data_IF_180695959880
#
_entry.id   IF_180695959880
#
_cell.length_a   1.000
_cell.length_b   1.000
_cell.length_c   1.000
_cell.angle_alpha   90.00
_cell.angle_beta   90.00
_cell.angle_gamma   90.00
#
_symmetry.space_group_name_H-M   'P 1'
#
loop_
_entity.id
_entity.type
_entity.pdbx_description
1 polymer ?
#
# COMPACT_ATOMS: atom_id res chain seq x y z
N UNK A 1 25.61 -73.97 7.59
CA UNK A 1 26.71 -73.42 6.85
C UNK A 1 26.18 -71.66 6.69
N UNK A 2 27.45 -71.19 6.65
CA UNK A 2 27.51 -69.64 7.08
C UNK A 2 27.19 -68.69 6.03
N UNK A 3 26.27 -67.71 6.67
CA UNK A 3 26.54 -66.13 6.74
C UNK A 3 25.78 -65.75 4.61
N UNK A 4 26.24 -64.18 4.64
CA UNK A 4 25.46 -63.22 5.77
C UNK A 4 24.48 -62.51 5.71
N UNK A 5 24.28 -61.58 6.51
CA UNK A 5 23.95 -59.93 6.37
C UNK A 5 23.30 -59.42 5.52
N UNK A 6 21.74 -58.29 6.04
CA UNK A 6 22.26 -56.93 6.28
C UNK A 6 21.12 -56.74 6.79
N UNK A 7 20.82 -56.19 8.36
CA UNK A 7 20.03 -55.14 8.61
C UNK A 7 20.52 -53.63 7.62
N UNK A 8 18.88 -53.16 7.26
CA UNK A 8 18.86 -51.80 7.15
C UNK A 8 18.10 -51.10 8.05
N UNK A 9 19.21 -50.11 9.03
CA UNK A 9 18.85 -49.20 10.17
C UNK A 9 18.00 -48.35 9.52
N UNK A 10 17.05 -47.76 10.29
CA UNK A 10 16.13 -46.31 9.65
C UNK A 10 16.96 -45.18 10.55
N UNK A 11 17.49 -44.49 9.05
CA UNK A 11 17.97 -43.17 9.18
C UNK A 11 16.82 -42.11 9.61
N UNK A 12 16.74 -41.55 11.09
CA UNK A 12 16.09 -40.30 11.21
C UNK A 12 16.46 -39.52 10.21
N UNK A 13 15.86 -38.89 9.41
CA UNK A 13 15.94 -37.59 8.58
C UNK A 13 15.56 -36.61 9.53
N UNK A 14 16.57 -36.03 9.81
CA UNK A 14 16.23 -34.68 10.53
C UNK A 14 15.45 -33.74 9.49
N UNK A 15 14.21 -32.91 10.17
CA UNK A 15 14.00 -31.63 9.67
C UNK A 15 14.70 -30.48 9.82
N UNK A 16 15.74 -30.21 9.15
CA UNK A 16 16.49 -28.83 9.76
C UNK A 16 15.33 -27.86 8.97
N UNK A 17 14.49 -27.07 10.18
CA UNK A 17 13.35 -26.35 10.07
C UNK A 17 14.70 -25.13 9.72
N UNK A 18 14.61 -24.56 8.72
CA UNK A 18 15.17 -23.73 8.25
C UNK A 18 13.94 -22.18 8.57
N UNK A 19 14.91 -22.06 9.97
CA UNK A 19 13.97 -20.96 10.72
C UNK A 19 14.42 -19.69 10.12
N UNK A 20 14.00 -19.03 9.11
CA UNK A 20 14.20 -18.03 8.39
C UNK A 20 13.42 -16.52 9.53
N UNK A 21 14.55 -16.46 10.66
CA UNK A 21 14.70 -15.11 11.01
C UNK A 21 14.17 -14.33 10.62
N UNK A 22 13.37 -14.10 10.52
CA UNK A 22 12.35 -12.08 9.61
C UNK A 22 12.79 -11.77 10.74
N UNK A 23 14.17 -10.98 11.21
CA UNK A 23 14.16 -9.83 11.68
C UNK A 23 13.23 -8.92 11.80
N UNK A 24 12.06 -8.97 11.66
CA UNK A 24 11.08 -7.44 12.39
C UNK A 24 12.31 -6.35 12.88
N UNK A 25 12.01 -5.49 11.88
CA UNK A 25 12.76 -4.14 12.00
C UNK A 25 12.35 -3.37 13.11
N UNK A 26 12.68 -3.92 14.12
CA UNK A 26 12.59 -2.81 15.76
C UNK A 26 12.87 -1.71 15.01
N UNK A 27 11.62 -1.31 14.94
CA UNK A 27 11.34 0.31 14.83
C UNK A 27 11.84 0.90 16.11
N UNK A 28 13.01 1.87 16.14
CA UNK A 28 13.97 2.56 16.69
C UNK A 28 12.69 2.95 18.17
N UNK A 29 12.89 2.80 19.32
CA UNK A 29 11.96 3.49 20.51
C UNK A 29 12.03 4.84 20.27
N UNK A 30 10.44 5.28 20.41
CA UNK A 30 10.12 6.68 20.17
C UNK A 30 11.37 7.29 20.73
N UNK A 31 12.22 8.13 19.79
CA UNK A 31 13.28 9.08 19.88
C UNK A 31 12.94 10.17 20.27
N UNK A 32 13.31 10.90 21.30
CA UNK A 32 13.74 12.38 21.44
C UNK A 32 13.78 13.18 20.03
N UNK A 33 11.97 13.63 19.87
CA UNK A 33 12.17 15.03 18.77
C UNK A 33 12.97 15.85 18.86
N UNK A 34 13.72 16.43 20.07
CA UNK A 34 14.98 16.72 20.10
C UNK A 34 16.17 16.78 19.16
N UNK A 35 15.78 15.38 18.77
CA UNK A 35 17.43 15.18 17.84
C UNK A 35 17.00 14.87 16.32
N UNK A 36 16.42 15.67 15.41
CA UNK A 36 15.92 15.51 14.30
C UNK A 36 17.03 16.09 13.38
N UNK A 37 17.82 15.15 12.46
CA UNK A 37 19.28 15.72 11.92
C UNK A 37 18.50 16.80 11.23
N UNK A 38 20.09 18.37 11.13
CA UNK A 38 19.59 19.07 10.04
C UNK A 38 18.90 18.39 8.71
N UNK A 39 17.69 18.89 8.49
CA UNK A 39 17.53 19.15 6.79
C UNK A 39 18.71 19.62 5.70
N UNK A 40 19.37 19.05 4.86
CA UNK A 40 19.99 19.47 4.36
C UNK A 40 19.40 19.55 2.91
N UNK A 41 18.34 20.63 2.40
CA UNK A 41 17.79 21.21 1.83
C UNK A 41 18.80 21.42 -0.21
N UNK A 42 19.61 22.31 0.20
CA UNK A 42 21.18 22.88 -0.15
C UNK A 42 22.50 22.58 0.12
N UNK A 43 22.97 21.84 -0.09
CA UNK A 43 24.43 21.32 0.33
C UNK A 43 25.24 21.39 -0.83
N UNK A 44 26.53 22.14 -0.60
CA UNK A 44 27.51 22.36 -1.63
C UNK A 44 27.93 21.05 -1.72
N UNK A 45 28.32 20.72 -0.38
CA UNK A 45 29.06 19.27 -0.64
C UNK A 45 28.17 17.98 -1.67
N UNK A 46 26.67 18.30 -2.29
CA UNK A 46 25.95 17.71 -2.82
C UNK A 46 26.14 17.73 -4.80
N UNK A 47 27.16 18.76 -4.29
CA UNK A 47 27.76 19.42 -5.79
C UNK A 47 29.17 18.87 -6.26
N UNK A 48 28.83 17.92 -7.95
CA UNK A 48 29.79 18.04 -8.79
C UNK A 48 30.25 18.79 -9.33
N UNK A 49 31.66 20.21 -8.51
CA UNK A 49 32.35 21.38 -9.61
C UNK A 49 32.70 20.41 -10.76
N UNK A 50 33.12 19.31 -11.23
CA UNK A 50 33.55 18.50 -12.36
C UNK A 50 32.83 18.76 -13.35
N UNK A 51 31.42 18.44 -13.27
CA UNK A 51 30.75 18.68 -14.48
C UNK A 51 30.12 20.38 -15.08
N UNK A 52 29.87 20.98 -15.87
CA UNK A 52 29.82 22.18 -16.22
C UNK A 52 28.21 22.26 -16.04
N UNK A 53 28.20 23.10 -15.11
CA UNK A 53 26.57 23.84 -14.80
C UNK A 53 25.56 24.11 -15.85
N UNK A 54 26.35 24.63 -16.95
CA UNK A 54 26.10 25.29 -18.69
C UNK A 54 25.49 24.11 -19.11
N UNK A 55 25.72 22.53 -18.93
CA UNK A 55 25.23 21.85 -20.03
C UNK A 55 24.60 20.75 -19.21
N UNK A 56 24.70 20.35 -18.45
CA UNK A 56 23.80 19.58 -16.94
C UNK A 56 23.88 20.10 -15.89
N UNK A 57 22.99 21.18 -15.27
CA UNK A 57 22.53 21.52 -14.01
C UNK A 57 22.25 20.38 -12.81
N UNK A 58 21.60 19.36 -13.29
CA UNK A 58 20.89 18.71 -12.12
C UNK A 58 22.38 17.55 -11.96
N UNK A 59 23.36 17.24 -13.08
CA UNK A 59 24.50 16.46 -12.69
C UNK A 59 25.37 17.53 -11.84
N UNK A 60 25.54 18.71 -12.17
CA UNK A 60 26.66 19.89 -11.64
C UNK A 60 26.28 20.08 -10.46
N UNK A 61 24.54 20.14 -9.67
CA UNK A 61 23.90 20.51 -8.60
C UNK A 61 23.99 19.15 -7.64
N UNK A 62 23.53 18.38 -8.22
CA UNK A 62 23.29 17.01 -7.41
C UNK A 62 24.30 15.75 -7.24
N UNK A 63 25.53 15.73 -8.79
CA UNK A 63 26.46 14.50 -8.91
C UNK A 63 26.75 13.63 -7.60
N UNK A 64 27.38 14.52 -6.66
CA UNK A 64 27.96 13.94 -5.12
C UNK A 64 26.95 13.23 -4.74
N UNK A 65 25.59 14.01 -4.54
CA UNK A 65 24.81 13.39 -3.74
C UNK A 65 24.27 11.65 -4.81
N UNK A 66 23.62 11.90 -5.67
CA UNK A 66 23.53 10.86 -6.53
C UNK A 66 24.52 9.70 -6.63
N UNK A 67 25.87 9.85 -6.22
CA UNK A 67 26.94 9.02 -6.11
C UNK A 67 26.78 8.39 -4.67
N UNK A 68 26.13 8.59 -3.69
CA UNK A 68 26.56 8.16 -2.05
C UNK A 68 25.31 7.98 -1.82
N UNK A 69 23.64 8.37 -2.21
CA UNK A 69 23.25 8.42 -2.01
C UNK A 69 22.39 7.04 -1.73
N UNK A 70 21.52 6.17 -1.26
CA UNK A 70 21.17 4.82 -1.93
C UNK A 70 19.42 5.27 -1.23
N UNK A 71 19.00 4.51 -2.31
CA UNK A 71 17.41 4.29 -1.96
C UNK A 71 16.89 3.00 -0.88
N UNK A 72 17.22 3.16 0.44
CA UNK A 72 16.36 2.57 1.48
C UNK A 72 15.39 1.21 1.14
N UNK A 73 15.75 0.25 0.82
CA UNK A 73 14.37 -1.00 0.57
C UNK A 73 13.27 -1.00 0.87
N UNK A 74 13.09 -0.18 2.04
CA UNK A 74 11.58 0.46 2.26
C UNK A 74 11.02 1.71 1.26
N UNK A 75 11.31 2.31 0.36
CA UNK A 75 11.20 2.99 0.15
C UNK A 75 11.26 2.45 -2.09
N UNK A 76 10.94 3.46 -2.71
CA UNK A 76 10.71 3.46 -4.11
C UNK A 76 11.33 4.76 -4.79
N UNK A 77 11.94 5.73 -3.87
CA UNK A 77 12.69 7.16 -4.17
C UNK A 77 13.30 7.05 -3.29
N UNK A 78 14.63 8.33 -3.72
CA UNK A 78 14.85 8.98 -2.66
C UNK A 78 15.35 10.28 -2.61
N UNK A 79 15.82 11.24 -1.65
CA UNK A 79 15.32 12.76 -1.95
C UNK A 79 15.03 13.40 -0.92
N UNK A 80 15.41 15.08 -1.36
CA UNK A 80 14.90 15.82 -0.14
C UNK A 80 13.52 15.40 0.57
N UNK A 81 12.71 15.02 -0.10
CA UNK A 81 11.22 15.61 -0.15
C UNK A 81 10.89 14.43 0.68
N UNK A 82 11.78 13.01 0.41
CA UNK A 82 11.74 11.68 1.62
C UNK A 82 12.38 12.09 3.19
N UNK A 83 13.18 12.64 2.74
CA UNK A 83 14.16 13.42 4.62
C UNK A 83 13.27 14.16 4.94
N UNK A 84 12.17 15.16 4.23
CA UNK A 84 11.31 15.84 4.76
C UNK A 84 10.40 15.41 5.28
N UNK A 85 9.84 14.17 4.93
CA UNK A 85 8.54 13.12 4.76
C UNK A 85 8.57 12.83 6.34
N UNK A 86 10.21 11.96 6.37
CA UNK A 86 10.50 11.00 7.47
C UNK A 86 10.47 12.33 8.36
N UNK A 87 11.25 13.01 8.62
CA UNK A 87 11.41 13.99 9.64
C UNK A 87 10.18 14.40 10.08
N UNK A 88 8.84 15.06 9.60
CA UNK A 88 7.41 15.33 9.61
C UNK A 88 6.96 14.06 10.32
N UNK A 89 7.29 13.00 10.33
CA UNK A 89 6.08 11.44 10.11
C UNK A 89 6.86 11.60 12.02
N UNK A 90 7.56 11.25 12.09
CA UNK A 90 8.48 11.66 13.83
C UNK A 90 7.83 12.65 14.34
N UNK A 91 7.50 14.17 14.03
CA UNK A 91 6.79 15.00 14.65
C UNK A 91 5.21 14.65 15.16
N UNK A 92 4.49 14.23 13.61
CA UNK A 92 3.50 13.65 13.92
C UNK A 92 3.31 12.84 14.46
N UNK A 93 4.39 11.55 14.78
CA UNK A 93 4.02 10.44 15.19
C UNK A 93 3.73 11.16 17.38
N UNK A 94 5.41 12.05 17.04
CA UNK A 94 5.01 12.47 18.92
C UNK A 94 3.91 12.67 19.16
N UNK A 95 3.10 14.04 18.23
CA UNK A 95 1.55 14.32 18.48
C UNK A 95 0.70 13.25 19.14
N UNK A 96 0.99 12.18 18.04
CA UNK A 96 -0.06 10.92 18.26
C UNK A 96 -0.03 10.01 19.39
N UNK A 97 1.33 9.92 19.69
CA UNK A 97 1.66 9.54 21.19
C UNK A 97 1.34 9.98 22.16
N UNK A 98 1.47 11.55 22.16
CA UNK A 98 1.11 12.43 23.21
C UNK A 98 -0.85 12.53 23.25
N UNK A 99 -1.37 12.35 22.21
CA UNK A 99 -2.84 12.62 22.21
C UNK A 99 -3.03 11.08 22.72
N UNK A 100 -2.72 9.87 22.20
CA UNK A 100 -3.09 8.66 23.17
C UNK A 100 -2.87 8.49 24.37
N UNK A 101 -1.80 8.83 24.90
CA UNK A 101 -1.51 9.01 26.34
C UNK A 101 -2.45 9.93 27.24
N UNK A 102 -3.07 10.75 27.30
CA UNK A 102 -4.07 11.88 27.11
C UNK A 102 -5.43 11.22 27.00
N UNK A 103 -5.86 10.11 26.09
CA UNK A 103 -7.14 10.29 25.34
C UNK A 103 -8.05 9.47 26.11
N UNK A 104 -7.69 9.20 27.83
CA UNK A 104 -8.48 8.91 28.80
C UNK A 104 -8.60 9.72 29.15
N UNK A 105 -8.24 10.93 29.60
CA UNK A 105 -9.16 12.07 30.48
C UNK A 105 -9.66 13.26 29.59
N UNK A 106 -9.49 12.53 28.52
CA UNK A 106 -10.16 13.95 27.30
C UNK A 106 -11.98 13.64 27.32
N UNK A 107 -12.79 14.25 27.18
CA UNK A 107 -13.98 13.77 26.73
C UNK A 107 -14.12 13.69 25.16
N UNK A 108 -15.19 12.68 25.14
CA UNK A 108 -15.46 12.19 23.43
C UNK A 108 -15.31 13.00 22.17
N UNK A 109 -16.01 14.11 22.56
CA UNK A 109 -15.99 15.23 21.42
C UNK A 109 -14.61 15.76 21.39
N UNK A 110 -13.98 15.42 22.45
CA UNK A 110 -11.95 16.11 21.55
C UNK A 110 -11.73 15.70 20.57
N UNK A 111 -11.44 16.39 19.45
CA UNK A 111 -10.11 16.02 18.27
C UNK A 111 -8.97 15.26 18.84
N UNK A 112 -8.26 15.61 19.74
CA UNK A 112 -7.56 15.09 20.46
C UNK A 112 -7.58 13.57 21.01
N UNK A 113 -8.96 13.29 21.77
CA UNK A 113 -9.22 12.09 22.10
C UNK A 113 -9.41 11.24 20.89
N UNK A 114 -10.08 11.72 19.77
CA UNK A 114 -10.32 11.17 18.30
C UNK A 114 -9.19 10.64 17.76
N UNK A 115 -8.11 11.34 17.80
CA UNK A 115 -6.59 11.41 17.41
C UNK A 115 -5.99 10.12 17.75
N UNK A 116 -5.80 10.32 19.42
CA UNK A 116 -5.39 8.97 20.25
C UNK A 116 -5.94 8.17 20.46
N UNK A 117 -7.02 7.64 20.05
CA UNK A 117 -8.10 6.65 20.05
C UNK A 117 -7.90 5.60 18.47
N UNK A 118 -8.07 6.41 17.69
CA UNK A 118 -7.51 6.52 16.41
C UNK A 118 -6.22 5.72 16.21
N UNK A 119 -4.76 6.38 16.90
CA UNK A 119 -3.58 6.22 16.42
C UNK A 119 -3.18 4.76 17.53
N UNK A 120 -4.29 4.72 18.83
CA UNK A 120 -4.40 3.51 19.56
C UNK A 120 -4.56 2.38 18.55
N UNK A 121 -5.72 2.73 18.29
CA UNK A 121 -6.02 1.08 17.43
C UNK A 121 -5.17 0.80 16.17
N UNK A 122 -4.82 1.57 15.61
CA UNK A 122 -4.17 1.32 14.20
C UNK A 122 -2.39 0.51 14.86
N UNK A 123 -2.09 0.88 15.94
CA UNK A 123 -0.91 0.75 16.81
C UNK A 123 -1.49 -1.13 17.36
N UNK A 124 -2.18 -1.21 17.61
CA UNK A 124 -2.63 -2.73 18.80
C UNK A 124 -2.70 -3.69 16.76
N UNK A 125 -1.41 -4.05 16.68
CA UNK A 125 -1.37 -5.26 15.50
C UNK A 125 -2.14 -6.52 16.18
N UNK A 126 -2.04 -6.93 17.91
CA UNK A 126 -1.94 -8.01 18.39
C UNK A 126 -3.96 -8.05 18.43
N UNK A 127 -4.75 -6.76 18.36
CA UNK A 127 -5.67 -6.52 18.26
C UNK A 127 -6.09 -7.36 17.16
N UNK A 128 -5.88 -6.52 16.17
CA UNK A 128 -5.94 -6.56 13.90
C UNK A 128 -6.00 -8.00 14.04
N UNK A 129 -4.76 -8.46 14.31
CA UNK A 129 -4.33 -10.13 13.87
C UNK A 129 -5.20 -11.28 14.95
N UNK A 130 -5.87 -10.84 15.93
CA UNK A 130 -6.92 -11.44 17.23
C UNK A 130 -8.00 -11.60 16.17
N UNK A 131 -8.57 -10.11 15.66
CA UNK A 131 -10.07 -10.21 15.23
C UNK A 131 -9.49 -10.87 13.64
N UNK A 132 -8.81 -10.84 12.54
CA UNK A 132 -8.65 -11.60 11.62
C UNK A 132 -9.66 -10.80 10.19
N UNK A 133 -10.40 -11.50 10.17
CA UNK A 133 -11.20 -10.76 8.94
C UNK A 133 -12.55 -10.41 9.24
N UNK A 134 -12.37 -11.16 10.91
CA UNK A 134 -14.33 -10.93 11.16
C UNK A 134 -14.67 -9.28 11.39
N UNK A 135 -13.99 -8.34 11.12
CA UNK A 135 -14.73 -7.21 11.35
C UNK A 135 -15.25 -6.86 9.44
N UNK A 136 -14.74 -8.01 8.83
CA UNK A 136 -14.84 -7.65 7.11
C UNK A 136 -16.34 -8.53 6.65
N UNK A 137 -16.46 -9.42 7.20
CA UNK A 137 -17.48 -10.33 7.15
C UNK A 137 -18.95 -10.10 6.91
N UNK A 138 -19.03 -8.92 7.74
CA UNK A 138 -20.61 -8.34 6.82
C UNK A 138 -20.83 -7.64 6.08
N UNK A 139 -19.44 -6.64 5.50
CA UNK A 139 -19.66 -6.56 4.15
C UNK A 139 -19.27 -7.49 3.12
N UNK A 140 -18.16 -8.57 3.54
CA UNK A 140 -18.50 -9.61 2.57
C UNK A 140 -19.68 -9.86 1.94
N UNK A 141 -20.34 -10.45 2.89
CA UNK A 141 -21.77 -10.97 3.15
C UNK A 141 -22.61 -10.24 1.90
N UNK A 142 -23.10 -8.91 2.35
CA UNK A 142 -23.17 -8.15 1.56
C UNK A 142 -23.27 -8.43 0.01
N UNK A 143 -21.68 -8.18 -0.22
CA UNK A 143 -21.11 -8.28 -1.95
C UNK A 143 -21.50 -9.76 -2.44
N UNK A 144 -21.38 -10.74 -1.64
CA UNK A 144 -22.21 -12.02 -1.83
C UNK A 144 -23.09 -11.98 -2.11
N UNK A 145 -24.49 -11.57 -1.20
CA UNK A 145 -25.76 -11.33 -1.50
C UNK A 145 -26.04 -10.88 -2.48
N UNK A 146 -25.39 -10.11 -3.78
CA UNK A 146 -25.93 -9.15 -5.03
C UNK A 146 -26.19 -10.42 -5.91
N UNK A 147 -27.27 -10.46 -6.26
CA UNK A 147 -27.88 -11.01 -7.32
C UNK A 147 -28.38 -10.53 -8.57
N UNK A 148 -28.12 -9.35 -8.85
CA UNK A 148 -28.53 -8.73 -10.31
C UNK A 148 -28.42 -7.40 -10.25
N UNK A 149 -28.22 -6.62 -11.86
CA UNK A 149 -27.67 -5.18 -11.42
C UNK A 149 -28.20 -4.03 -10.67
N UNK A 150 -29.52 -4.32 -10.12
CA UNK A 150 -30.40 -2.98 -9.46
C UNK A 150 -29.52 -3.31 -8.00
N UNK A 151 -29.30 -4.57 -7.57
CA UNK A 151 -28.42 -4.76 -6.17
C UNK A 151 -27.31 -4.65 -6.17
N UNK A 152 -26.36 -4.99 -7.39
CA UNK A 152 -25.22 -4.49 -7.68
C UNK A 152 -25.14 -3.11 -7.38
N UNK A 153 -26.31 -2.13 -8.06
CA UNK A 153 -25.94 -0.50 -7.63
C UNK A 153 -26.33 0.02 -6.95
N UNK A 154 -26.70 -0.77 -5.64
CA UNK A 154 -26.94 -0.22 -4.42
C UNK A 154 -25.71 -0.75 -3.69
N UNK A 155 -25.09 -2.01 -3.76
CA UNK A 155 -24.03 -2.01 -3.13
C UNK A 155 -23.08 -1.14 -3.63
N UNK A 156 -23.03 -1.00 -4.46
CA UNK A 156 -21.65 -0.08 -5.03
C UNK A 156 -22.13 1.38 -4.36
N UNK A 157 -23.19 1.54 -4.52
CA UNK A 157 -23.22 3.41 -3.46
C UNK A 157 -23.41 2.76 -1.85
N UNK A 158 -23.42 2.09 -1.50
CA UNK A 158 -23.31 1.58 0.03
C UNK A 158 -21.49 1.43 0.18
N UNK A 159 -20.50 0.76 -0.85
CA UNK A 159 -19.36 0.67 -0.89
C UNK A 159 -18.57 1.56 -1.18
N UNK A 160 -19.05 3.11 -1.70
CA UNK A 160 -18.52 4.17 -2.19
C UNK A 160 -18.69 5.18 -0.92
N UNK A 161 -19.88 5.04 -0.61
CA UNK A 161 -20.64 5.81 0.98
C UNK A 161 -19.26 5.46 2.22
N UNK A 162 -19.15 4.62 2.06
CA UNK A 162 -18.46 3.44 3.03
C UNK A 162 -16.64 4.06 2.71
N UNK A 163 -16.38 4.55 1.78
CA UNK A 163 -15.17 5.09 1.57
C UNK A 163 -14.64 3.99 0.00
N UNK A 164 -14.74 3.13 0.02
CA UNK A 164 -14.31 1.82 -1.17
C UNK A 164 -14.48 2.32 -2.42
N UNK A 165 -13.37 2.54 -3.15
CA UNK A 165 -13.91 2.99 -4.81
C UNK A 165 -13.86 1.51 -5.43
N UNK A 166 -15.33 1.97 -6.13
CA UNK A 166 -16.17 0.97 -6.76
C UNK A 166 -16.44 1.69 -8.10
N UNK A 167 -16.25 0.72 -9.16
CA UNK A 167 -16.66 1.79 -10.94
C UNK A 167 -16.16 2.60 -11.24
N UNK A 168 -16.69 3.81 -10.39
CA UNK A 168 -16.53 5.15 -10.94
C UNK A 168 -16.11 6.32 -9.37
N UNK A 169 -15.72 7.03 -10.02
CA UNK A 169 -15.39 8.11 -8.76
C UNK A 169 -16.05 9.19 -8.94
N UNK A 170 -16.80 10.25 -7.70
CA UNK A 170 -17.53 11.14 -8.05
C UNK A 170 -17.20 11.67 -6.33
N UNK A 171 -16.75 13.66 -6.32
CA UNK A 171 -16.37 13.81 -5.56
C UNK A 171 -17.12 15.34 -6.11
N UNK A 172 -17.30 16.32 -4.81
CA UNK A 172 -18.25 17.82 -5.02
C UNK A 172 -16.48 18.43 -5.98
N UNK A 173 -16.89 18.97 -7.02
CA UNK A 173 -15.97 19.78 -7.62
C UNK A 173 -16.26 21.40 -8.06
N UNK A 174 -15.81 22.16 -8.07
CA UNK A 174 -16.13 23.54 -7.98
C UNK A 174 -16.52 23.35 -9.59
N UNK A 175 -17.53 24.25 -10.07
CA UNK A 175 -17.66 24.34 -10.99
C UNK A 175 -16.73 25.18 -12.14
N UNK A 176 -16.39 24.68 -13.47
CA UNK A 176 -15.37 25.55 -14.01
C UNK A 176 -16.00 26.43 -14.54
N UNK A 177 -17.24 26.51 -15.08
CA UNK A 177 -18.30 27.80 -15.50
C UNK A 177 -18.28 28.85 -15.22
N UNK A 178 -18.38 28.26 -13.42
CA UNK A 178 -18.92 29.16 -12.42
C UNK A 178 -18.86 28.77 -10.67
N UNK A 179 -17.07 29.23 -10.61
CA UNK A 179 -16.53 28.98 -9.44
C UNK A 179 -17.25 29.60 -8.05
N UNK A 180 -18.09 30.18 -8.07
CA UNK A 180 -19.61 30.22 -6.91
C UNK A 180 -20.06 28.86 -6.42
N UNK A 181 -20.12 28.00 -7.36
CA UNK A 181 -21.15 26.55 -7.03
C UNK A 181 -20.22 25.56 -7.52
N UNK A 182 -20.69 24.22 -6.89
CA UNK A 182 -20.14 23.09 -6.49
C UNK A 182 -20.82 22.43 -7.74
N UNK A 183 -20.52 21.29 -8.30
CA UNK A 183 -21.70 20.60 -8.90
C UNK A 183 -20.54 18.79 -8.60
N UNK A 184 -21.37 17.99 -8.72
CA UNK A 184 -20.91 16.36 -9.16
C UNK A 184 -20.03 16.22 -10.25
N UNK A 185 -18.96 16.05 -9.61
CA UNK A 185 -17.87 15.14 -10.53
C UNK A 185 -18.09 13.94 -10.90
N UNK A 186 -17.89 13.48 -12.19
CA UNK A 186 -18.19 11.93 -12.22
C UNK A 186 -16.88 11.67 -13.07
N UNK A 187 -16.21 10.72 -12.54
CA UNK A 187 -14.62 10.67 -13.63
C UNK A 187 -14.57 8.98 -13.68
N UNK A 188 -13.52 8.44 -14.48
CA UNK A 188 -13.13 7.11 -14.32
C UNK A 188 -12.51 6.69 -13.10
N UNK A 189 -12.83 5.62 -12.67
CA UNK A 189 -12.45 4.39 -11.30
C UNK A 189 -12.39 2.95 -11.74
N UNK A 190 -12.46 2.52 -10.75
CA UNK A 190 -12.56 0.84 -11.16
C UNK A 190 -11.34 -0.06 -11.42
N UNK A 191 -9.79 0.86 -11.38
CA UNK A 191 -8.85 -0.08 -12.10
C UNK A 191 -8.03 0.05 -10.15
N UNK A 192 -7.62 -1.52 -10.09
CA UNK A 192 -6.44 -1.51 -9.00
C UNK A 192 -5.31 -1.08 -9.87
N UNK A 193 -4.29 -1.04 -10.79
CA UNK A 193 -3.36 -0.64 -10.64
C UNK A 193 -3.52 0.55 -11.44
N UNK A 194 -2.38 1.57 -11.21
CA UNK A 194 -2.65 3.23 -11.31
C UNK A 194 -3.20 4.16 -12.75
N UNK A 195 -2.83 3.12 -13.77
CA UNK A 195 -3.11 3.75 -14.85
C UNK A 195 -3.42 2.69 -15.95
N UNK A 196 -4.58 2.95 -17.07
CA UNK A 196 -4.92 1.53 -18.00
C UNK A 196 -3.50 1.45 -18.66
N UNK A 197 -2.38 2.04 -18.60
CA UNK A 197 -1.57 1.61 -19.47
C UNK A 197 -0.94 0.23 -19.41
N UNK A 198 -0.64 0.25 -17.71
CA UNK A 198 -0.54 -1.54 -16.93
C UNK A 198 -1.56 -2.71 -17.82
N UNK A 199 -2.23 -2.32 -17.81
CA UNK A 199 -3.36 -3.36 -18.91
C UNK A 199 -3.24 -3.98 -20.06
N UNK A 200 -2.86 -2.24 -21.01
CA UNK A 200 -2.88 -2.49 -22.38
C UNK A 200 -1.58 -2.60 -22.75
N UNK A 201 -0.52 -2.14 -22.50
CA UNK A 201 0.82 -1.74 -22.76
C UNK A 201 1.53 -3.24 -23.05
N UNK A 202 2.08 -3.75 -24.15
CA UNK A 202 3.02 -4.66 -24.54
C UNK A 202 4.11 -4.84 -23.83
N UNK A 203 4.79 -6.13 -23.76
CA UNK A 203 5.70 -6.56 -23.59
C UNK A 203 6.13 -7.38 -22.26
N UNK A 204 7.49 -7.70 -21.80
CA UNK A 204 7.70 -8.78 -20.98
C UNK A 204 7.50 -7.69 -19.71
N UNK A 205 8.11 -6.52 -19.32
CA UNK A 205 7.81 -6.00 -18.46
C UNK A 205 6.44 -5.84 -18.06
N UNK A 206 5.54 -5.17 -18.71
CA UNK A 206 4.00 -4.91 -18.81
C UNK A 206 3.15 -6.59 -18.35
N UNK A 207 3.50 -7.64 -19.14
CA UNK A 207 3.34 -9.01 -19.12
C UNK A 207 3.45 -9.30 -17.46
N UNK A 208 4.78 -8.71 -17.16
CA UNK A 208 5.12 -9.55 -15.98
C UNK A 208 4.27 -9.01 -14.56
N UNK A 209 3.88 -7.60 -14.66
CA UNK A 209 3.29 -6.45 -13.80
C UNK A 209 1.83 -7.11 -14.13
N UNK A 210 1.07 -7.54 -14.65
CA UNK A 210 -0.14 -8.15 -15.06
C UNK A 210 -0.37 -9.66 -14.09
N UNK A 211 0.66 -10.54 -14.65
CA UNK A 211 0.92 -11.48 -13.72
C UNK A 211 1.12 -11.44 -12.23
N UNK A 212 1.89 -10.68 -12.00
CA UNK A 212 2.33 -9.86 -10.72
C UNK A 212 0.74 -9.61 -10.04
N UNK A 213 -0.25 -8.74 -10.44
CA UNK A 213 -1.41 -8.36 -10.28
C UNK A 213 -2.46 -9.27 -10.15
N UNK A 214 -2.54 -10.18 -10.87
CA UNK A 214 -3.25 -11.31 -10.95
C UNK A 214 -2.74 -11.85 -9.80
N UNK A 215 -1.23 -12.53 -9.50
CA UNK A 215 -0.98 -13.34 -8.34
C UNK A 215 -1.85 -12.68 -6.95
N UNK A 216 -1.14 -11.65 -6.94
CA UNK A 216 -2.03 -10.49 -5.70
C UNK A 216 -3.26 -10.99 -5.55
N UNK A 217 -3.94 -10.77 -6.31
CA UNK A 217 -5.56 -10.96 -6.46
C UNK A 217 -6.11 -12.17 -5.54
N UNK A 218 -5.38 -13.03 -6.67
CA UNK A 218 -5.69 -14.27 -6.48
C UNK A 218 -5.49 -14.86 -4.70
N UNK A 219 -4.13 -14.10 -3.94
CA UNK A 219 -3.83 -14.04 -2.89
C UNK A 219 -4.66 -13.30 -1.96
N UNK A 220 -4.84 -11.96 -2.31
CA UNK A 220 -6.29 -11.62 -1.62
C UNK A 220 -7.69 -12.29 -1.16
N UNK A 221 -7.62 -12.92 -2.29
CA UNK A 221 -9.25 -13.84 -2.43
C UNK A 221 -9.21 -14.87 -1.58
N UNK A 222 -8.34 -15.49 -1.70
CA UNK A 222 -8.09 -16.86 -0.73
C UNK A 222 -7.88 -16.13 0.44
N UNK A 223 -6.82 -15.22 0.90
CA UNK A 223 -7.00 -14.75 2.45
C UNK A 223 -8.33 -14.52 2.91
N UNK A 224 -9.35 -14.26 1.80
CA UNK A 224 -10.50 -13.65 1.98
C UNK A 224 -11.28 -14.54 2.57
N UNK A 225 -10.87 -15.95 2.01
CA UNK A 225 -11.55 -16.81 2.48
C UNK A 225 -12.24 -17.90 1.55
N UNK A 226 -11.61 -17.61 0.05
CA UNK A 226 -12.47 -18.52 -1.05
C UNK A 226 -10.88 -19.48 -0.75
N UNK A 227 -11.55 -20.57 -1.83
CA UNK A 227 -10.65 -21.94 -2.18
C UNK A 227 -9.69 -21.37 -3.15
N UNK A 228 -8.43 -21.65 -3.51
CA UNK A 228 -7.49 -21.52 -5.01
C UNK A 228 -7.47 -21.34 -6.25
N UNK A 229 -8.55 -22.28 -6.41
CA UNK A 229 -8.62 -22.96 -7.82
C UNK A 229 -9.78 -21.34 -8.06
N UNK A 230 -11.08 -21.29 -7.06
CA UNK A 230 -12.24 -20.60 -7.08
C UNK A 230 -11.42 -18.92 -7.54
N UNK A 231 -10.52 -18.14 -6.37
CA UNK A 231 -9.83 -17.36 -6.38
C UNK A 231 -8.92 -17.34 -7.67
N UNK A 232 -8.10 -18.10 -8.18
CA UNK A 232 -7.66 -17.63 -9.57
C UNK A 232 -8.38 -17.29 -10.08
N UNK A 233 -9.83 -18.57 -10.85
CA UNK A 233 -10.88 -18.04 -11.53
C UNK A 233 -11.58 -16.78 -11.39
N UNK A 234 -11.80 -16.20 -10.24
CA UNK A 234 -11.89 -15.04 -9.84
C UNK A 234 -11.29 -13.85 -10.27
N UNK A 235 -9.91 -13.92 -9.47
CA UNK A 235 -8.86 -13.39 -10.52
C UNK A 235 -9.21 -12.55 -11.64
N UNK A 236 -8.74 -13.92 -12.39
CA UNK A 236 -9.03 -13.76 -14.19
C UNK A 236 -9.77 -12.81 -14.55
N UNK A 237 -11.25 -13.22 -13.74
CA UNK A 237 -12.66 -12.28 -14.40
C UNK A 237 -12.55 -10.87 -13.91
N UNK A 238 -11.57 -10.57 -12.49
CA UNK A 238 -11.10 -9.10 -12.27
C UNK A 238 -10.46 -8.79 -12.99
N UNK A 239 -9.45 -9.12 -13.76
CA UNK A 239 -8.41 -8.84 -14.43
C UNK A 239 -9.03 -8.31 -15.89
N UNK A 240 -9.71 -9.43 -16.56
CA UNK A 240 -10.97 -9.33 -17.98
C UNK A 240 -11.82 -7.62 -17.61
N UNK A 241 -12.26 -7.70 -16.67
CA UNK A 241 -13.17 -6.71 -16.47
C UNK A 241 -12.41 -5.46 -15.99
N UNK A 242 -11.03 -5.20 -15.82
CA UNK A 242 -10.37 -4.26 -15.19
C UNK A 242 -9.96 -3.88 -16.79
N UNK A 243 -9.63 -4.81 -17.29
CA UNK A 243 -8.75 -5.01 -18.81
C UNK A 243 -9.99 -4.08 -19.94
N UNK A 244 -11.35 -4.21 -19.67
CA UNK A 244 -11.89 -3.58 -20.65
C UNK A 244 -12.55 -1.92 -19.56
N UNK A 245 -12.68 -2.14 -18.44
CA UNK A 245 -12.24 -0.07 -18.39
C UNK A 245 -10.98 0.38 -18.71
N UNK A 246 -10.43 -0.51 -18.62
CA UNK A 246 -9.08 0.47 -19.05
C UNK A 246 -8.96 0.47 -20.67
N UNK A 247 -9.62 0.11 -21.45
CA UNK A 247 -9.97 -0.08 -22.29
C UNK A 247 -10.72 1.14 -22.52
N UNK A 248 -11.84 1.26 -21.77
CA UNK A 248 -12.96 2.27 -22.62
C UNK A 248 -12.24 4.12 -21.70
N UNK A 249 -10.74 3.86 -20.91
CA UNK A 249 -10.54 5.12 -20.66
C UNK A 249 -9.71 6.05 -21.69
N UNK A 250 -9.60 7.17 -21.76
CA UNK A 250 -8.72 8.00 -22.89
C UNK A 250 -7.00 7.68 -22.32
N UNK A 251 -6.34 7.92 -23.05
CA UNK A 251 -4.89 7.81 -23.16
C UNK A 251 -4.35 8.81 -22.27
N UNK A 252 -3.44 9.14 -21.87
CA UNK A 252 -2.62 10.13 -20.69
C UNK A 252 -2.37 11.19 -22.29
N UNK A 253 -1.99 11.03 -23.31
CA UNK A 253 -1.85 11.92 -24.36
C UNK A 253 -2.52 11.22 -25.58
#
# INVERSE_FOLDING_TARGET
MRSPFALVSPAAMAFAVLAASCKVAELPPAGDATALKPLKVVDPAYMDTTVKACTDFFAFANGTWLRTDTIPAAYSSSGVFKDMADRNELVVRSVLEDAEAQRTSLPDTSTQKKLGTFYATCMDSTAAETAGLDPLRPTLAAIDSVADPAALLAEAARLQMAGANVLFTYYPAVDVHDAAHYIADLDRGGLGMPDRDYYLARGASADSMRQAYAAHITKMLSLAGEDSAAAAADAGRVMSLETDLAGAQLSRV
#
